data_IF_012872219709
#
_entry.id   IF_012872219709
#
_cell.length_a   1.000
_cell.length_b   1.000
_cell.length_c   1.000
_cell.angle_alpha   90.00
_cell.angle_beta   90.00
_cell.angle_gamma   90.00
#
_symmetry.space_group_name_H-M   'P 1'
#
loop_
_entity.id
_entity.type
_entity.pdbx_description
1 polymer ?
#
# COMPACT_ATOMS: atom_id res chain seq x y z
N UNK A 1 -8.88 -0.15 4.91
CA UNK A 1 -7.48 -0.28 6.09
C UNK A 1 -7.97 -1.63 6.74
N UNK A 2 -8.35 -2.29 7.78
CA UNK A 2 -8.43 -3.02 8.57
C UNK A 2 -7.74 -4.45 8.16
N UNK A 3 -8.81 -4.70 7.18
CA UNK A 3 -8.58 -6.00 6.69
C UNK A 3 -7.49 -6.22 5.15
N UNK A 4 -6.91 -5.08 4.66
CA UNK A 4 -5.55 -4.89 3.61
C UNK A 4 -4.17 -4.83 4.78
N UNK A 5 -4.65 -4.27 5.91
CA UNK A 5 -3.20 -4.38 6.94
C UNK A 5 -2.91 -5.69 7.48
N UNK A 6 -3.88 -6.12 7.44
CA UNK A 6 -3.87 -7.44 8.43
C UNK A 6 -3.60 -8.70 6.84
N UNK A 7 -4.12 -8.45 5.86
CA UNK A 7 -3.47 -9.35 5.04
C UNK A 7 -2.04 -8.93 4.01
N UNK A 8 -1.89 -7.88 4.41
CA UNK A 8 -0.33 -7.20 4.18
C UNK A 8 0.73 -7.91 5.21
N UNK A 9 0.64 -7.56 6.40
CA UNK A 9 1.22 -8.25 7.08
C UNK A 9 1.34 -9.80 6.84
N UNK A 10 0.34 -10.29 7.05
CA UNK A 10 0.42 -11.69 6.65
C UNK A 10 1.09 -12.49 5.65
N UNK A 11 1.13 -11.54 4.32
CA UNK A 11 2.19 -11.47 3.52
C UNK A 11 3.64 -12.22 4.19
N UNK A 12 3.53 -10.12 4.36
CA UNK A 12 5.15 -9.75 4.78
C UNK A 12 5.20 -10.04 6.32
N UNK A 13 5.72 -10.58 6.88
CA UNK A 13 5.63 -10.40 8.30
C UNK A 13 6.41 -8.92 8.57
N UNK A 14 5.92 -7.96 9.34
CA UNK A 14 6.48 -6.79 9.59
C UNK A 14 5.65 -5.91 10.50
N UNK A 15 6.15 -4.62 10.18
CA UNK A 15 5.10 -3.05 10.20
C UNK A 15 4.59 -2.48 9.48
N UNK A 16 3.05 -2.25 9.75
CA UNK A 16 2.91 -1.65 8.50
C UNK A 16 3.60 0.06 8.61
N UNK A 17 4.02 0.63 8.15
CA UNK A 17 4.47 1.76 8.09
C UNK A 17 3.74 2.90 6.96
N UNK A 18 3.11 2.70 6.35
CA UNK A 18 2.01 3.74 6.14
C UNK A 18 0.83 3.32 5.04
N UNK A 19 -0.35 3.94 5.09
CA UNK A 19 -1.41 3.49 4.40
C UNK A 19 -1.94 4.34 3.85
N UNK A 20 -2.28 4.62 2.55
CA UNK A 20 -3.33 5.27 1.81
C UNK A 20 -4.26 5.08 1.00
N UNK A 21 -5.32 5.47 1.27
CA UNK A 21 -6.67 5.27 0.63
C UNK A 21 -7.28 6.26 -0.51
N UNK A 22 -6.96 6.00 -1.61
CA UNK A 22 -6.93 5.92 -3.34
C UNK A 22 -8.17 5.47 -3.80
N UNK A 23 -8.72 6.19 -5.01
CA UNK A 23 -10.01 5.85 -6.31
C UNK A 23 -9.30 5.75 -7.34
N UNK A 24 -9.16 4.25 -7.82
CA UNK A 24 -8.39 4.23 -9.16
C UNK A 24 -9.06 3.30 -10.21
N UNK A 25 -9.15 4.36 -10.65
CA UNK A 25 -10.78 3.12 -12.06
C UNK A 25 -11.97 2.83 -11.50
N UNK A 26 -12.38 4.31 -10.71
CA UNK A 26 -13.70 3.91 -9.88
C UNK A 26 -13.62 2.61 -8.62
N UNK A 27 -12.53 2.36 -8.45
CA UNK A 27 -12.29 1.34 -7.65
C UNK A 27 -11.60 2.00 -6.41
N UNK A 28 -12.18 1.99 -5.15
CA UNK A 28 -11.46 2.17 -3.89
C UNK A 28 -10.41 1.36 -3.62
N UNK A 29 -9.02 1.63 -3.54
CA UNK A 29 -8.20 0.56 -3.00
C UNK A 29 -7.31 1.43 -1.68
N UNK A 30 -7.03 0.42 -0.54
CA UNK A 30 -5.96 0.92 0.01
C UNK A 30 -4.35 0.31 -0.49
N UNK A 31 -3.73 1.48 -0.40
CA UNK A 31 -1.89 1.04 -0.70
C UNK A 31 -1.45 1.14 1.11
N UNK A 32 -0.62 -0.03 0.82
CA UNK A 32 -0.29 -0.55 2.21
C UNK A 32 1.61 -0.72 2.07
N UNK A 33 2.13 0.19 2.76
CA UNK A 33 3.10 -0.38 2.98
C UNK A 33 4.17 -0.65 4.32
N UNK A 34 5.09 -1.75 4.40
CA UNK A 34 4.87 -2.51 5.00
C UNK A 34 6.85 -2.47 4.99
N UNK A 35 6.95 -2.48 6.09
CA UNK A 35 8.14 -2.20 6.69
C UNK A 35 8.56 -4.29 6.81
N UNK A 36 9.27 -4.99 6.21
CA UNK A 36 9.39 -6.58 6.46
C UNK A 36 10.06 -6.72 7.47
N UNK A 37 10.14 -7.81 8.00
CA UNK A 37 11.29 -8.18 8.91
C UNK A 37 12.65 -9.00 8.33
N UNK A 38 12.32 -9.34 7.08
CA UNK A 38 13.49 -9.77 6.10
C UNK A 38 14.40 -8.25 5.41
N UNK A 39 13.67 -7.17 6.60
CA UNK A 39 14.94 -6.00 5.92
C UNK A 39 14.10 -5.23 4.40
N UNK A 40 13.30 -5.65 3.84
CA UNK A 40 13.00 -5.33 2.62
C UNK A 40 11.77 -4.53 2.83
N UNK A 41 11.24 -3.64 2.29
CA UNK A 41 9.66 -2.91 2.47
C UNK A 41 9.23 -3.64 0.68
N UNK A 42 7.69 -3.54 1.06
CA UNK A 42 6.72 -3.98 0.48
C UNK A 42 5.54 -2.92 0.58
N UNK A 43 5.33 -3.00 -0.81
CA UNK A 43 4.05 -2.49 -1.22
C UNK A 43 3.16 -3.29 -1.73
N UNK A 44 1.59 -3.17 -1.05
CA UNK A 44 0.49 -4.43 -1.03
C UNK A 44 -1.09 -3.18 -1.11
N UNK A 45 -1.34 -3.35 -2.30
CA UNK A 45 -2.49 -2.63 -2.74
C UNK A 45 -3.68 -3.40 -3.02
N UNK A 46 -4.93 -3.45 -2.36
CA UNK A 46 -5.54 -4.21 -2.05
C UNK A 46 -7.34 -3.49 -2.17
N UNK A 47 -8.43 -4.24 -2.35
CA UNK A 47 -9.79 -3.56 -2.73
C UNK A 47 -10.15 -2.43 -1.08
N UNK A 48 -10.97 -1.79 -1.45
CA UNK A 48 -10.99 -1.36 -0.06
C UNK A 48 -12.57 -1.41 0.67
N UNK A 49 -12.71 -2.40 0.17
CA UNK A 49 -14.36 -3.11 0.24
C UNK A 49 -14.37 -4.27 0.89
N UNK A 50 -13.06 -5.44 -0.25
CA UNK A 50 -13.30 -6.56 -0.04
C UNK A 50 -11.91 -7.30 0.58
N UNK A 51 -10.69 -6.33 0.95
CA UNK A 51 -9.42 -6.76 1.10
C UNK A 51 -8.97 -7.13 0.77
N UNK A 52 -9.58 -8.06 -0.84
CA UNK A 52 -8.41 -8.67 -1.86
C UNK A 52 -7.46 -7.86 -2.35
N UNK A 53 -6.29 -8.27 -2.54
CA UNK A 53 -4.95 -8.26 -2.91
C UNK A 53 -5.01 -8.20 -4.63
N UNK A 54 -4.73 -6.73 -4.63
CA UNK A 54 -4.43 -6.36 -6.21
C UNK A 54 -3.28 -6.13 -6.87
N UNK A 55 -2.53 -5.49 -5.93
CA UNK A 55 -1.00 -5.73 -5.91
C UNK A 55 -0.10 -6.11 -4.63
N UNK A 56 0.91 -6.48 -5.44
CA UNK A 56 2.25 -7.11 -3.95
C UNK A 56 3.40 -7.17 -4.31
N UNK A 57 3.99 -5.79 -4.19
CA UNK A 57 5.46 -5.85 -4.84
C UNK A 57 6.83 -5.05 -4.36
N UNK A 58 8.04 -5.84 -3.92
CA UNK A 58 8.79 -5.34 -3.29
C UNK A 58 8.70 -3.74 -3.11
N UNK A 59 8.85 -2.91 -3.03
CA UNK A 59 9.13 -1.46 -2.92
C UNK A 59 10.62 -1.20 -3.18
N UNK A 60 11.23 -1.56 -4.46
CA UNK A 60 12.96 -0.81 -4.31
C UNK A 60 12.62 0.24 -4.43
N UNK A 61 12.89 1.00 -3.98
CA UNK A 61 13.41 2.49 -3.05
C UNK A 61 14.92 2.53 -3.98
N UNK A 62 15.18 2.30 -5.83
CA UNK A 62 15.43 3.40 -6.62
C UNK A 62 15.49 4.75 -6.25
N UNK A 63 16.40 5.27 -5.47
CA UNK A 63 15.92 6.61 -5.25
C UNK A 63 15.20 7.82 -6.63
N UNK A 64 14.13 7.79 -6.60
CA UNK A 64 12.99 8.51 -7.19
C UNK A 64 13.02 9.93 -6.07
N UNK A 65 13.52 10.78 -5.97
CA UNK A 65 12.79 11.99 -5.81
C UNK A 65 11.68 12.62 -6.70
N UNK A 66 10.56 12.63 -5.78
CA UNK A 66 9.61 13.75 -6.32
C UNK A 66 8.12 13.08 -6.86
N UNK A 67 7.37 13.65 -5.96
CA UNK A 67 5.30 13.69 -6.62
C UNK A 67 4.33 12.50 -6.53
N UNK A 68 3.58 12.62 -6.65
CA UNK A 68 2.63 13.54 -6.42
C UNK A 68 1.33 13.16 -5.24
N UNK A 69 1.13 14.21 -4.44
CA UNK A 69 -0.63 14.54 -4.00
C UNK A 69 -0.28 16.16 -4.29
N UNK A 70 -0.71 15.97 -5.40
CA UNK A 70 -1.66 17.22 -6.58
C UNK A 70 -3.21 17.09 -5.31
N UNK A 71 -3.19 17.48 -4.52
CA UNK A 71 -4.69 18.43 -3.59
C UNK A 71 -5.06 19.64 -4.37
N UNK A 72 -5.84 19.44 -5.56
CA UNK A 72 -6.38 20.95 -6.27
C UNK A 72 -7.40 20.21 -6.80
N UNK A 73 -9.12 20.49 -6.20
CA UNK A 73 -9.83 21.73 -6.29
C UNK A 73 -10.87 21.68 -5.81
N UNK A 74 -11.59 22.63 -5.55
CA UNK A 74 -12.19 23.45 -5.00
C UNK A 74 -13.51 23.73 -5.95
#
# INVERSE_FOLDING_TARGET
>A
MLQCAKTAIKKHPGAVIEAEFEKKDDKFIFEVEVQGKDGKNWEVICDAITGDIIKDEEDKKDKKEGEQAEKNNT
#
